data_IF_247856866780
#
_entry.id   IF_247856866780
#
_cell.length_a   1.000
_cell.length_b   1.000
_cell.length_c   1.000
_cell.angle_alpha   90.00
_cell.angle_beta   90.00
_cell.angle_gamma   90.00
#
_symmetry.space_group_name_H-M   'P 1'
#
loop_
_entity.id
_entity.type
_entity.pdbx_description
1 polymer ?
#
# COMPACT_ATOMS: atom_id res chain seq x y z
N UNK A 1 1.63 13.86 -9.53
CA UNK A 1 1.14 12.38 -9.97
C UNK A 1 -0.11 12.78 -8.72
N UNK A 2 0.07 12.75 -7.25
CA UNK A 2 -1.27 12.79 -6.78
C UNK A 2 -2.25 14.00 -7.05
N UNK A 3 -1.95 15.21 -7.44
CA UNK A 3 -2.57 16.55 -7.85
C UNK A 3 -3.31 16.15 -9.14
N UNK A 4 -2.69 15.09 -10.16
CA UNK A 4 -4.17 14.65 -11.32
C UNK A 4 -5.33 13.86 -10.76
N UNK A 5 -4.32 12.51 -10.02
CA UNK A 5 -5.80 12.27 -9.55
C UNK A 5 -6.42 12.36 -7.96
N UNK A 6 -6.73 13.04 -7.77
CA UNK A 6 -6.68 13.03 -5.72
C UNK A 6 -7.57 12.06 -5.05
N UNK A 7 -8.21 11.39 -5.45
CA UNK A 7 -8.76 9.85 -5.34
C UNK A 7 -8.24 8.71 -5.82
N UNK A 8 -7.45 9.00 -6.27
CA UNK A 8 -6.26 7.54 -6.70
C UNK A 8 -6.04 7.05 -5.63
N UNK A 9 -5.88 5.65 -5.20
CA UNK A 9 -5.15 5.14 -4.37
C UNK A 9 -3.62 4.66 -5.08
N UNK A 10 -2.72 5.11 -4.44
CA UNK A 10 -1.54 4.68 -4.37
C UNK A 10 -1.18 3.90 -3.62
N UNK A 11 -0.37 3.05 -3.91
CA UNK A 11 0.63 1.77 -3.61
C UNK A 11 2.09 1.90 -4.33
N UNK A 12 3.05 1.41 -3.33
CA UNK A 12 4.11 1.34 -3.61
C UNK A 12 5.03 0.55 -2.75
N UNK A 13 5.36 -0.77 -3.15
CA UNK A 13 5.98 -1.88 -2.55
C UNK A 13 7.16 -2.59 -3.46
N UNK A 14 8.09 -2.88 -2.71
CA UNK A 14 9.35 -3.25 -2.79
C UNK A 14 10.17 -3.48 -1.76
N UNK A 15 11.69 -3.94 -2.16
CA UNK A 15 12.99 -3.55 -1.04
C UNK A 15 13.25 -2.57 -1.54
N UNK A 16 12.94 -1.89 -0.16
CA UNK A 16 13.55 -0.85 -0.11
C UNK A 16 15.10 -0.28 0.56
N UNK A 17 15.68 -1.27 0.90
CA UNK A 17 16.91 -1.61 1.61
C UNK A 17 16.90 -0.39 2.75
N UNK A 18 17.58 0.47 2.03
CA UNK A 18 17.64 1.86 3.32
C UNK A 18 16.97 3.16 3.45
N UNK A 19 16.24 2.93 2.32
CA UNK A 19 15.52 4.12 1.97
C UNK A 19 14.08 4.37 2.83
N UNK A 20 13.59 5.54 3.08
CA UNK A 20 12.52 5.46 4.12
C UNK A 20 11.51 6.48 2.92
N UNK A 21 10.75 5.88 2.61
CA UNK A 21 9.71 6.71 1.03
C UNK A 21 9.13 8.35 2.08
N UNK A 22 8.70 8.08 3.25
CA UNK A 22 8.23 8.65 3.92
C UNK A 22 9.17 10.54 3.85
N UNK A 23 10.76 10.17 3.98
CA UNK A 23 11.45 11.38 3.81
C UNK A 23 11.06 12.18 2.71
N UNK A 24 10.87 11.81 1.30
CA UNK A 24 10.02 12.44 0.58
C UNK A 24 8.65 12.81 -0.18
N UNK A 25 8.47 11.41 0.33
CA UNK A 25 6.60 11.61 0.21
C UNK A 25 5.81 11.47 1.69
N UNK A 26 5.73 12.49 2.54
CA UNK A 26 4.93 12.34 4.30
C UNK A 26 4.05 12.02 4.21
N UNK A 27 3.17 12.15 2.84
CA UNK A 27 1.77 11.78 2.66
C UNK A 27 1.88 10.45 2.60
N UNK A 28 2.76 9.50 2.23
CA UNK A 28 1.99 7.83 2.03
C UNK A 28 2.65 7.49 3.65
N UNK A 29 2.29 6.19 3.94
CA UNK A 29 2.30 5.57 5.23
C UNK A 29 2.89 4.14 4.44
N UNK A 30 3.45 4.02 5.57
CA UNK A 30 4.27 2.31 5.56
C UNK A 30 3.64 1.55 6.51
N UNK A 31 3.30 0.53 6.16
CA UNK A 31 2.47 -1.11 6.75
C UNK A 31 3.21 -2.04 7.56
N UNK A 32 4.36 -2.17 7.00
CA UNK A 32 4.66 -3.67 6.94
C UNK A 32 5.86 -3.27 8.39
N UNK A 33 5.55 -4.01 9.47
CA UNK A 33 6.06 -3.62 11.17
C UNK A 33 7.12 -5.23 11.49
N UNK A 34 7.31 -6.12 10.46
CA UNK A 34 7.77 -7.17 10.64
C UNK A 34 9.04 -7.18 9.98
N UNK A 35 9.83 -8.24 10.51
CA UNK A 35 11.47 -8.36 9.98
C UNK A 35 11.11 -8.74 8.48
N UNK A 36 11.67 -8.45 6.96
CA UNK A 36 11.50 -9.16 6.14
C UNK A 36 12.95 -10.01 5.57
N UNK A 37 14.00 -9.62 6.01
CA UNK A 37 15.14 -10.25 5.84
C UNK A 37 16.40 -10.55 6.90
N UNK A 38 15.99 -11.54 7.81
CA UNK A 38 16.87 -11.74 9.16
C UNK A 38 16.45 -10.42 9.85
N UNK A 39 16.50 -10.11 11.12
CA UNK A 39 16.27 -8.47 11.72
C UNK A 39 16.05 -7.31 11.04
N UNK A 40 15.88 -7.49 10.02
CA UNK A 40 15.71 -5.95 9.21
C UNK A 40 14.43 -6.16 8.53
N UNK A 41 13.49 -4.62 8.67
CA UNK A 41 12.67 -4.84 7.26
C UNK A 41 12.79 -3.40 6.15
N UNK A 42 13.49 -4.47 5.33
CA UNK A 42 13.77 -4.06 3.83
C UNK A 42 12.54 -3.87 2.80
N UNK A 43 11.23 -4.75 2.90
CA UNK A 43 10.65 -5.15 1.99
C UNK A 43 9.06 -4.28 2.92
N UNK A 44 9.11 -3.09 2.31
CA UNK A 44 8.33 -1.69 3.28
C UNK A 44 6.91 -1.81 1.47
N UNK A 45 5.55 -1.22 2.50
CA UNK A 45 4.71 -1.22 1.13
C UNK A 45 4.07 0.24 2.26
N UNK A 46 4.16 1.09 1.62
CA UNK A 46 3.79 2.97 1.30
C UNK A 46 2.57 3.14 0.80
N UNK A 47 1.67 3.58 1.29
CA UNK A 47 0.23 4.12 0.39
C UNK A 47 -0.01 5.44 0.78
N UNK A 48 -1.01 6.04 0.30
CA UNK A 48 -1.41 7.24 0.62
C UNK A 48 -2.58 7.09 1.99
N UNK A 49 -3.33 6.50 2.21
CA UNK A 49 -4.19 5.92 2.91
C UNK A 49 -3.54 5.09 4.25
N UNK A 50 -3.60 5.75 5.33
CA UNK A 50 -3.07 5.55 6.58
C UNK A 50 -3.74 4.42 7.13
N UNK A 51 -3.05 3.12 7.72
CA UNK A 51 -3.74 1.81 8.17
C UNK A 51 -4.38 1.16 6.43
N UNK A 52 -3.85 1.41 5.73
CA UNK A 52 -4.62 0.53 4.53
C UNK A 52 -4.64 -1.21 4.29
N UNK A 53 -3.60 -1.47 4.94
CA UNK A 53 -2.81 -2.72 4.80
C UNK A 53 -2.57 -3.08 6.28
N UNK A 54 -2.94 -4.34 6.84
CA UNK A 54 -1.77 -4.97 7.56
C UNK A 54 -0.74 -6.24 6.84
N UNK A 55 0.41 -6.62 7.08
CA UNK A 55 0.89 -6.92 6.24
C UNK A 55 1.18 -8.41 7.18
N UNK A 56 1.10 -9.36 7.01
CA UNK A 56 1.32 -10.81 7.18
C UNK A 56 2.25 -11.27 6.93
N UNK A 57 3.87 -12.26 7.58
CA UNK A 57 4.51 -12.87 7.39
C UNK A 57 4.14 -14.23 6.57
N UNK A 58 4.20 -14.53 5.31
CA UNK A 58 4.37 -15.84 4.92
C UNK A 58 5.61 -16.33 4.90
N UNK A 59 5.94 -17.77 4.66
CA UNK A 59 6.72 -18.75 4.09
C UNK A 59 7.77 -17.79 3.12
N UNK A 60 9.32 -17.82 3.19
CA UNK A 60 9.64 -17.63 1.60
C UNK A 60 9.58 -18.55 0.56
N UNK A 61 9.38 -17.92 -0.81
CA UNK A 61 9.65 -18.54 -2.18
C UNK A 61 10.89 -19.08 -2.36
N UNK A 62 11.41 -20.11 -2.67
CA UNK A 62 12.44 -21.09 -2.65
C UNK A 62 13.73 -20.83 -1.45
N UNK A 63 14.79 -20.47 -2.26
CA UNK A 63 15.70 -19.95 -1.77
C UNK A 63 15.82 -18.65 -1.52
N UNK A 64 14.65 -17.96 -1.39
CA UNK A 64 14.84 -16.31 -1.17
C UNK A 64 15.10 -16.28 0.20
N UNK A 65 16.01 -15.24 0.54
CA UNK A 65 16.45 -14.94 2.45
C UNK A 65 15.56 -14.53 2.87
N UNK A 66 14.68 -13.12 1.70
CA UNK A 66 13.03 -12.76 1.79
C UNK A 66 12.09 -13.63 2.38
N UNK A 67 11.33 -12.91 3.66
CA UNK A 67 9.99 -13.62 4.28
C UNK A 67 9.00 -12.94 2.74
N UNK A 68 7.78 -13.83 2.22
CA UNK A 68 7.19 -13.55 1.67
C UNK A 68 5.74 -12.37 2.30
N UNK A 69 5.38 -11.61 2.14
CA UNK A 69 4.40 -10.68 2.36
C UNK A 69 2.90 -10.94 1.79
N UNK A 70 1.72 -11.51 2.85
CA UNK A 70 0.34 -11.66 2.87
C UNK A 70 -0.41 -9.48 2.84
N UNK A 71 -0.33 -8.93 2.19
CA UNK A 71 -1.02 -7.33 2.36
C UNK A 71 -2.92 -8.30 2.81
N UNK A 72 -3.33 -7.71 3.69
CA UNK A 72 -4.57 -7.92 4.21
C UNK A 72 -5.28 -6.61 4.41
N UNK A 73 -6.09 -5.82 3.20
CA UNK A 73 -6.64 -4.89 3.32
C UNK A 73 -7.57 -4.67 4.44
N UNK A 74 -7.03 -3.76 5.33
CA UNK A 74 -8.05 -3.11 6.47
C UNK A 74 -8.82 -1.72 6.48
N UNK A 75 -8.43 -1.02 4.90
CA UNK A 75 -8.53 0.04 4.13
C UNK A 75 -10.86 -0.58 3.11
N UNK A 76 -11.58 0.01 3.64
CA UNK A 76 -12.57 -0.32 2.77
C UNK A 76 -12.38 0.90 1.95
N UNK A 77 -12.77 0.18 0.21
CA UNK A 77 -12.60 1.21 -0.84
C UNK A 77 -13.27 2.35 -0.79
N UNK A 78 -13.72 3.40 -1.53
CA UNK A 78 -14.03 4.95 -1.58
C UNK A 78 -15.42 3.94 -2.33
N UNK A 79 -15.51 2.75 -3.37
CA UNK A 79 -16.84 2.86 -4.13
C UNK A 79 -17.61 2.26 -3.27
N UNK A 80 -16.96 0.98 -2.38
CA UNK A 80 -17.79 0.43 -0.97
C UNK A 80 -18.30 1.42 -0.20
N UNK A 81 -17.74 2.52 0.16
CA UNK A 81 -18.35 3.46 1.21
C UNK A 81 -19.30 4.62 0.65
N UNK A 82 -19.36 4.95 -0.49
CA UNK A 82 -19.67 5.67 -1.00
C UNK A 82 -21.46 5.47 -1.44
N UNK A 83 -22.79 5.66 -1.53
CA UNK A 83 -23.98 5.41 -2.26
C UNK A 83 -23.92 5.50 -3.36
N UNK A 84 -24.47 4.66 -4.53
CA UNK A 84 -24.65 5.18 -5.60
C UNK A 84 -25.40 6.24 -5.83
N UNK A 85 -24.63 7.26 -6.62
CA UNK A 85 -24.90 8.58 -7.71
C UNK A 85 -25.78 8.41 -8.96
N UNK A 86 -26.54 8.98 -8.66
CA UNK A 86 -28.06 8.97 -10.34
C UNK A 86 -27.28 10.22 -11.13
N UNK A 87 -26.16 9.79 -12.29
CA UNK A 87 -25.98 10.57 -13.17
C UNK A 87 -26.57 11.22 -14.34
N UNK A 88 -26.91 12.32 -14.64
CA UNK A 88 -28.27 12.50 -15.71
C UNK A 88 -27.53 12.44 -16.81
N UNK A 89 -27.08 11.87 -18.28
CA UNK A 89 -25.95 11.42 -19.49
C UNK A 89 -26.77 12.07 -20.30
N UNK A 90 -26.70 13.47 -20.64
CA UNK A 90 -26.78 13.72 -22.21
C UNK A 90 -26.11 13.42 -23.65
N UNK A 91 -27.11 12.22 -24.19
CA UNK A 91 -26.55 11.55 -25.86
C UNK A 91 -27.00 12.64 -26.31
N UNK A 92 -25.56 13.00 -27.70
CA UNK A 92 -25.97 13.36 -28.51
C UNK A 92 -26.43 12.65 -30.01
#
# INVERSE_FOLDING_TARGET
LQSKHPEAFYVVTGNFNQVKLTDILPSFYQHVTISTRGDNTLDCVYTNIRGAYRALPHPQLGLSDHVSLLLVPTYRPLLRRIGPTKKTVIVW
#
